data_IF_106732934393
#
_entry.id   IF_106732934393
#
_cell.length_a   1.000
_cell.length_b   1.000
_cell.length_c   1.000
_cell.angle_alpha   90.00
_cell.angle_beta   90.00
_cell.angle_gamma   90.00
#
_symmetry.space_group_name_H-M   'P 1'
#
loop_
_entity.id
_entity.type
_entity.pdbx_description
1 polymer ?
#
# COMPACT_ATOMS: atom_id res chain seq x y z
N UNK A 1 -16.96 9.93 13.99
CA UNK A 1 -16.34 9.53 14.31
C UNK A 1 -15.80 8.74 15.15
N UNK A 2 -15.98 7.65 15.34
CA UNK A 2 -15.26 6.95 16.44
C UNK A 2 -13.89 6.24 16.55
N UNK A 3 -12.98 6.73 18.25
CA UNK A 3 -12.01 6.23 18.91
C UNK A 3 -11.75 5.40 19.29
N UNK A 4 -11.47 4.05 18.87
CA UNK A 4 -11.71 3.18 20.16
C UNK A 4 -10.18 3.16 20.81
N UNK A 5 -10.24 2.69 22.01
CA UNK A 5 -8.55 3.34 22.80
C UNK A 5 -8.62 2.09 23.92
N UNK A 6 -7.78 0.76 24.01
CA UNK A 6 -7.35 -0.02 25.24
C UNK A 6 -7.51 0.43 26.69
N UNK A 7 -6.53 2.31 26.26
CA UNK A 7 -6.05 2.54 27.83
C UNK A 7 -6.25 4.64 27.15
N UNK A 8 -6.99 4.90 28.44
CA UNK A 8 -6.47 6.65 28.03
C UNK A 8 -5.95 7.22 29.39
N UNK A 9 -4.31 7.65 28.12
CA UNK A 9 -3.56 8.34 29.22
C UNK A 9 -4.21 9.42 30.33
N UNK A 10 -2.94 10.03 31.15
CA UNK A 10 -3.48 10.28 32.24
C UNK A 10 -3.96 12.27 31.96
N UNK A 11 -3.00 12.59 30.99
CA UNK A 11 -3.20 13.87 30.31
C UNK A 11 -4.27 14.35 28.81
N UNK A 12 -3.36 13.42 28.38
CA UNK A 12 -3.98 14.39 26.88
C UNK A 12 -3.74 12.65 25.98
N UNK A 13 -5.00 12.83 24.81
CA UNK A 13 -4.71 11.66 23.95
C UNK A 13 -4.39 12.45 22.39
N UNK A 14 -3.54 11.82 21.59
CA UNK A 14 -3.39 12.59 20.50
C UNK A 14 -3.68 11.40 19.32
N UNK A 15 -4.92 12.04 18.63
CA UNK A 15 -5.71 11.31 17.06
C UNK A 15 -4.87 12.21 16.03
N UNK A 16 -3.92 11.05 15.21
CA UNK A 16 -2.97 11.74 14.22
C UNK A 16 -3.98 11.56 13.32
N UNK A 17 -4.00 12.40 11.76
CA UNK A 17 -4.95 12.20 10.55
C UNK A 17 -6.36 12.79 10.90
N UNK A 18 -6.40 13.10 11.82
CA UNK A 18 -8.06 13.67 11.97
C UNK A 18 -8.09 15.09 12.90
N UNK A 19 -9.53 15.73 12.55
CA UNK A 19 -9.84 17.25 13.24
C UNK A 19 -11.03 17.26 13.31
N UNK A 20 -11.12 17.42 14.97
CA UNK A 20 -12.28 17.50 14.82
C UNK A 20 -13.38 18.92 14.33
N UNK A 21 -14.30 18.95 14.11
CA UNK A 21 -15.33 19.91 13.35
C UNK A 21 -16.21 20.76 13.95
N UNK A 22 -16.58 21.79 13.88
CA UNK A 22 -17.68 22.77 14.86
C UNK A 22 -17.72 22.42 16.24
N UNK A 23 -18.77 22.98 16.67
CA UNK A 23 -18.66 23.17 18.28
C UNK A 23 -19.69 22.17 19.15
N UNK A 24 -19.31 21.44 18.77
CA UNK A 24 -19.59 20.32 19.07
C UNK A 24 -18.89 19.43 19.98
N UNK A 25 -19.17 18.57 20.60
CA UNK A 25 -18.11 18.70 22.08
C UNK A 25 -17.87 16.85 21.25
N UNK A 26 -16.53 16.77 22.28
CA UNK A 26 -16.47 15.39 22.22
C UNK A 26 -16.82 14.60 23.74
N UNK A 27 -17.17 13.08 23.37
CA UNK A 27 -17.60 12.56 24.48
C UNK A 27 -16.96 11.17 24.25
N UNK A 28 -16.87 10.77 25.62
CA UNK A 28 -16.53 9.04 25.86
C UNK A 28 -18.18 8.94 26.32
N UNK A 29 -18.13 7.55 25.53
CA UNK A 29 -19.69 6.75 25.71
C UNK A 29 -19.95 6.27 26.78
N UNK A 30 -20.89 6.13 27.45
CA UNK A 30 -21.56 6.23 28.52
C UNK A 30 -21.39 6.71 29.62
N UNK A 31 -20.29 8.08 29.55
CA UNK A 31 -19.78 9.10 30.37
C UNK A 31 -20.56 10.05 29.86
N UNK A 32 -20.91 11.52 30.99
CA UNK A 32 -21.58 12.66 30.89
C UNK A 32 -20.11 13.78 30.44
N UNK A 33 -18.98 13.44 31.03
CA UNK A 33 -18.28 14.47 30.82
C UNK A 33 -17.67 14.89 29.43
N UNK A 34 -17.32 16.09 29.48
CA UNK A 34 -16.98 17.11 28.37
C UNK A 34 -15.23 17.11 28.14
N UNK A 35 -15.09 17.05 27.22
CA UNK A 35 -13.75 17.14 27.45
C UNK A 35 -12.91 18.02 26.22
N UNK A 36 -12.29 19.23 26.44
CA UNK A 36 -11.80 20.04 25.84
C UNK A 36 -10.84 19.45 24.75
N UNK A 37 -10.61 19.78 23.65
CA UNK A 37 -10.20 19.58 22.14
C UNK A 37 -9.29 20.54 21.64
N UNK A 38 -8.16 20.62 20.95
CA UNK A 38 -7.73 20.87 20.00
C UNK A 38 -7.26 20.73 18.24
N UNK A 39 -7.28 21.12 17.77
CA UNK A 39 -6.71 20.40 16.64
C UNK A 39 -5.44 21.19 16.06
N UNK A 40 -4.55 20.55 16.42
CA UNK A 40 -2.62 20.91 15.50
C UNK A 40 -2.42 20.41 14.21
N UNK A 41 -1.94 21.04 13.23
CA UNK A 41 -1.76 20.61 12.14
C UNK A 41 -2.54 19.77 11.65
N UNK A 42 -2.08 18.48 11.69
CA UNK A 42 -3.08 17.19 11.34
C UNK A 42 -3.49 16.30 12.23
N UNK A 43 -3.22 16.88 13.49
CA UNK A 43 -3.82 16.29 14.78
C UNK A 43 -5.31 16.74 15.74
N UNK A 44 -5.65 15.88 16.36
CA UNK A 44 -7.05 16.01 17.15
C UNK A 44 -5.75 15.71 19.01
N UNK A 45 -6.09 16.56 19.03
CA UNK A 45 -5.78 16.64 21.15
C UNK A 45 -6.82 16.70 21.67
N UNK A 46 -7.35 15.67 22.28
CA UNK A 46 -8.47 15.48 23.63
C UNK A 46 -7.86 15.72 24.51
N UNK A 47 -7.96 16.97 25.86
CA UNK A 47 -7.36 16.79 26.89
C UNK A 47 -8.46 16.30 28.06
N UNK A 48 -7.79 15.56 29.10
CA UNK A 48 -8.31 14.69 30.32
C UNK A 48 -8.48 15.70 30.99
N UNK A 49 -9.46 15.51 31.36
CA UNK A 49 -9.45 16.44 32.99
C UNK A 49 -8.99 15.72 34.49
N UNK A 50 -8.10 16.75 35.14
CA UNK A 50 -7.69 16.43 36.63
C UNK A 50 -8.42 15.48 37.21
N UNK A 51 -8.28 14.18 37.84
CA UNK A 51 -9.34 13.04 38.18
C UNK A 51 -10.19 12.88 37.65
N UNK A 52 -9.94 12.73 36.05
CA UNK A 52 -11.33 11.84 35.43
C UNK A 52 -10.85 10.74 35.90
N UNK A 53 -9.28 9.81 35.94
CA UNK A 53 -9.58 8.96 36.03
C UNK A 53 -9.64 7.98 37.62
N UNK A 54 -10.18 9.51 38.20
CA UNK A 54 -10.69 8.51 39.69
C UNK A 54 -12.12 8.12 39.26
N UNK A 55 -12.71 8.55 38.36
CA UNK A 55 -14.33 8.26 37.81
C UNK A 55 -14.30 7.37 36.73
N UNK A 56 -13.23 7.05 36.42
CA UNK A 56 -13.30 6.18 34.97
C UNK A 56 -13.55 4.69 35.87
N UNK A 57 -14.39 3.94 35.22
CA UNK A 57 -14.59 2.52 35.51
C UNK A 57 -13.34 1.50 34.56
N UNK A 58 -12.85 0.58 34.92
CA UNK A 58 -12.45 -0.42 33.93
C UNK A 58 -13.20 -0.73 33.11
N UNK A 59 -12.25 -0.51 31.50
CA UNK A 59 -13.02 -1.31 30.67
C UNK A 59 -12.02 -1.63 29.41
N UNK A 60 -12.70 -2.85 29.02
CA UNK A 60 -11.45 -3.47 28.04
C UNK A 60 -11.32 -2.49 26.57
N UNK A 61 -12.28 -1.50 26.79
CA UNK A 61 -12.33 -0.41 25.57
C UNK A 61 -13.05 0.64 25.85
N UNK A 62 -12.31 1.93 25.67
CA UNK A 62 -12.56 3.10 25.80
C UNK A 62 -13.58 3.96 24.22
N UNK A 63 -14.73 4.47 23.93
CA UNK A 63 -14.77 4.65 22.77
C UNK A 63 -15.40 5.87 22.73
N UNK A 64 -14.41 7.41 21.97
CA UNK A 64 -14.83 8.39 22.00
C UNK A 64 -15.78 9.09 20.69
N UNK A 65 -17.07 9.41 20.83
CA UNK A 65 -17.52 10.15 19.67
C UNK A 65 -16.44 11.30 19.86
N UNK A 66 -16.32 11.93 18.09
CA UNK A 66 -15.66 12.78 17.67
C UNK A 66 -16.57 13.62 16.65
N UNK A 67 -16.88 14.64 17.02
CA UNK A 67 -17.37 15.31 15.94
C UNK A 67 -16.95 15.96 14.62
N UNK A 68 -16.71 15.25 14.04
CA UNK A 68 -15.52 15.64 12.43
C UNK A 68 -16.70 15.98 10.97
N UNK A 69 -16.18 16.41 10.26
CA UNK A 69 -16.87 17.15 9.38
C UNK A 69 -16.98 15.57 8.31
N UNK A 70 -17.63 15.56 7.59
CA UNK A 70 -17.95 14.29 6.48
C UNK A 70 -16.55 14.10 5.62
N UNK A 71 -16.28 12.91 5.85
CA UNK A 71 -15.49 13.03 4.33
C UNK A 71 -15.72 12.95 2.99
N UNK A 72 -14.82 13.28 2.07
CA UNK A 72 -15.24 13.14 0.99
C UNK A 72 -14.88 11.63 0.33
N UNK A 73 -15.90 11.73 -0.64
CA UNK A 73 -15.00 9.92 -1.26
C UNK A 73 -14.38 9.79 -2.27
N UNK A 74 -13.55 8.85 -1.91
CA UNK A 74 -12.40 8.86 -3.27
C UNK A 74 -12.56 9.21 -4.29
N UNK A 75 -11.42 9.76 -4.95
CA UNK A 75 -12.23 9.65 -6.74
C UNK A 75 -11.34 8.59 -7.23
N UNK A 76 -12.48 9.06 -8.54
CA UNK A 76 -11.99 8.06 -9.78
C UNK A 76 -10.78 7.96 -10.74
N UNK A 77 -9.76 7.18 -10.96
CA UNK A 77 -8.62 7.33 -11.74
C UNK A 77 -9.14 6.75 -12.72
N UNK A 78 -8.56 7.11 -13.93
CA UNK A 78 -8.80 5.83 -15.02
C UNK A 78 -7.51 6.41 -16.11
N UNK A 79 -6.69 5.59 -16.32
CA UNK A 79 -5.12 5.56 -17.19
C UNK A 79 -5.37 4.76 -18.32
N UNK A 80 -5.47 5.32 -19.65
CA UNK A 80 -5.04 4.83 -20.87
C UNK A 80 -3.60 4.63 -21.31
N UNK A 81 -3.00 3.41 -21.67
CA UNK A 81 -1.72 3.76 -21.99
C UNK A 81 -1.67 3.21 -23.26
N UNK A 82 -1.22 3.87 -24.35
CA UNK A 82 -1.16 3.38 -25.33
C UNK A 82 0.38 4.29 -26.17
N UNK A 83 0.96 3.57 -27.17
CA UNK A 83 1.73 4.07 -27.92
C UNK A 83 2.98 5.03 -26.95
N UNK A 84 3.05 3.94 -25.74
CA UNK A 84 4.40 5.21 -25.18
C UNK A 84 3.82 6.42 -24.32
N UNK A 85 2.68 6.71 -24.54
CA UNK A 85 2.05 7.65 -23.55
C UNK A 85 1.20 7.28 -22.40
N UNK A 86 0.82 7.91 -21.80
CA UNK A 86 -0.48 7.57 -20.77
C UNK A 86 -1.33 9.30 -20.88
N UNK A 87 -2.71 8.85 -20.86
CA UNK A 87 -3.62 9.33 -20.31
C UNK A 87 -4.30 9.46 -19.49
N UNK A 88 -4.57 10.19 -18.63
CA UNK A 88 -4.88 10.45 -17.26
C UNK A 88 -6.26 11.69 -17.43
N UNK A 89 -6.71 10.35 -17.36
CA UNK A 89 -8.30 10.96 -16.42
C UNK A 89 -9.07 11.36 -14.78
N UNK A 90 -9.16 12.47 -13.76
CA UNK A 90 -9.71 12.08 -12.52
C UNK A 90 -10.90 12.77 -12.85
N UNK A 91 -11.85 11.96 -11.52
CA UNK A 91 -12.92 12.39 -12.15
C UNK A 91 -13.47 11.93 -9.90
N UNK A 92 -14.27 13.39 -9.47
CA UNK A 92 -14.45 13.70 -8.12
C UNK A 92 -15.84 12.91 -8.14
N UNK A 93 -15.70 12.11 -7.13
CA UNK A 93 -17.20 11.77 -6.42
C UNK A 93 -17.96 12.18 -5.93
N UNK A 94 -17.82 13.61 -5.39
CA UNK A 94 -18.79 14.27 -4.64
C UNK A 94 -18.92 15.80 -5.37
N UNK A 95 -20.13 16.41 -5.82
CA UNK A 95 -20.27 17.66 -6.29
C UNK A 95 -19.33 18.38 -5.65
N UNK A 96 -19.07 19.53 -6.79
CA UNK A 96 -18.20 20.26 -6.28
C UNK A 96 -16.64 20.12 -5.09
N UNK A 97 -16.05 19.12 -5.17
CA UNK A 97 -15.05 19.08 -4.70
C UNK A 97 -14.08 19.03 -5.90
N UNK A 98 -13.35 19.71 -5.61
CA UNK A 98 -11.64 20.08 -6.32
C UNK A 98 -10.79 18.79 -6.33
N UNK A 99 -9.98 18.57 -7.23
CA UNK A 99 -9.61 17.52 -7.37
C UNK A 99 -7.83 18.10 -7.21
N UNK A 100 -6.76 17.23 -6.49
CA UNK A 100 -5.37 17.41 -6.24
C UNK A 100 -4.68 16.71 -6.78
N UNK A 101 -3.82 16.43 -7.29
CA UNK A 101 -2.48 15.79 -7.78
C UNK A 101 -1.22 16.13 -7.32
N UNK A 102 -0.68 14.45 -7.32
CA UNK A 102 0.98 14.70 -7.25
C UNK A 102 1.52 13.30 -7.89
N UNK A 103 3.25 13.42 -7.49
CA UNK A 103 3.69 12.41 -8.76
C UNK A 103 4.63 12.21 -7.83
N UNK A 104 5.22 10.55 -7.66
CA UNK A 104 6.23 10.27 -6.75
C UNK A 104 5.68 10.04 -5.48
N UNK A 105 6.57 9.89 -4.71
CA UNK A 105 6.24 10.29 -3.08
C UNK A 105 6.05 11.47 -2.75
N UNK A 106 5.65 12.35 -3.59
CA UNK A 106 5.29 13.49 -2.59
C UNK A 106 3.53 13.81 -1.97
N UNK A 107 3.71 13.88 -1.07
CA UNK A 107 2.49 13.95 0.10
C UNK A 107 1.42 14.83 -0.51
N UNK A 108 0.23 14.74 -0.66
CA UNK A 108 -0.82 15.89 -1.24
C UNK A 108 -1.35 16.31 0.02
N UNK A 109 -1.62 18.01 -0.21
CA UNK A 109 -2.23 18.68 0.66
C UNK A 109 -2.80 19.89 -0.15
N UNK A 110 -4.04 20.50 0.42
CA UNK A 110 -4.67 21.69 -0.26
C UNK A 110 -3.58 22.23 -1.27
N UNK A 111 -2.57 22.70 -0.64
CA UNK A 111 -1.45 24.16 -0.82
C UNK A 111 -0.86 23.17 -1.84
N UNK A 112 0.11 22.23 -1.81
CA UNK A 112 0.76 21.98 -2.17
C UNK A 112 1.00 20.78 -3.57
N UNK A 113 -0.27 20.46 -3.80
CA UNK A 113 -0.51 19.47 -4.66
C UNK A 113 -1.13 20.46 -6.09
N UNK A 114 -0.79 19.70 -7.06
CA UNK A 114 -1.25 20.46 -8.37
C UNK A 114 -2.69 20.58 -8.30
N UNK A 115 -3.64 21.61 -9.09
CA UNK A 115 -4.93 21.29 -9.16
C UNK A 115 -5.49 20.48 -10.82
N UNK A 116 -6.04 19.57 -10.48
CA UNK A 116 -7.11 19.06 -11.78
C UNK A 116 -7.82 19.88 -12.64
N UNK A 117 -7.99 19.91 -13.53
CA UNK A 117 -8.91 20.95 -14.09
C UNK A 117 -9.46 19.72 -15.71
N UNK A 118 -8.18 18.90 -16.12
CA UNK A 118 -8.62 18.18 -17.40
C UNK A 118 -7.74 17.13 -17.64
N UNK A 119 -8.32 16.28 -18.59
CA UNK A 119 -6.90 14.79 -18.59
C UNK A 119 -5.99 15.28 -19.16
N UNK A 120 -4.62 14.56 -18.90
CA UNK A 120 -3.55 14.95 -19.09
C UNK A 120 -2.98 13.68 -19.65
N UNK A 121 -1.80 13.97 -20.50
CA UNK A 121 -0.56 13.09 -21.18
C UNK A 121 0.38 12.99 -20.18
N UNK A 122 0.76 12.20 -20.08
CA UNK A 122 2.65 11.61 -19.57
C UNK A 122 3.06 10.70 -20.25
N UNK A 123 4.42 10.92 -20.67
CA UNK A 123 5.36 10.54 -21.49
C UNK A 123 6.51 9.41 -20.23
N UNK A 124 6.37 9.50 -19.11
CA UNK A 124 7.12 8.42 -18.47
C UNK A 124 6.04 8.38 -17.27
N UNK A 125 6.86 6.68 -16.59
CA UNK A 125 5.96 5.82 -15.93
C UNK A 125 6.16 6.95 -14.17
N UNK A 126 5.65 6.42 -13.61
CA UNK A 126 5.57 7.30 -12.51
C UNK A 126 4.36 6.98 -11.05
N UNK A 127 4.29 6.98 -9.83
CA UNK A 127 2.90 6.71 -9.18
C UNK A 127 2.32 8.61 -9.26
N UNK A 128 1.02 8.11 -9.80
CA UNK A 128 0.02 9.21 -9.27
C UNK A 128 -0.50 9.20 -8.72
N UNK A 129 -0.82 10.20 -7.43
CA UNK A 129 -1.32 10.12 -5.75
C UNK A 129 -2.16 11.45 -6.25
N UNK A 130 -3.69 11.28 -5.85
CA UNK A 130 -4.83 11.93 -5.86
C UNK A 130 -5.91 12.12 -4.77
N UNK A 131 -6.40 12.98 -4.47
CA UNK A 131 -6.98 13.53 -3.22
C UNK A 131 -8.09 14.37 -3.80
N UNK A 132 -9.58 14.39 -3.27
CA UNK A 132 -10.35 15.39 -3.20
C UNK A 132 -10.40 16.20 -2.00
N UNK A 133 -11.01 17.20 -2.26
CA UNK A 133 -11.10 18.46 -1.10
C UNK A 133 -12.10 19.57 -1.38
N UNK A 134 -12.64 19.67 -0.52
CA UNK A 134 -13.94 20.63 -0.34
C UNK A 134 -13.77 21.45 0.45
N UNK A 135 -15.03 22.47 0.64
CA UNK A 135 -14.84 23.45 1.99
C UNK A 135 -16.10 22.69 3.05
N UNK A 136 -16.25 22.47 4.34
CA UNK A 136 -16.79 21.53 4.93
C UNK A 136 -16.65 20.47 4.82
N UNK A 137 -15.87 20.02 4.44
CA UNK A 137 -15.65 18.51 4.33
C UNK A 137 -14.25 17.83 4.89
N UNK A 138 -13.56 16.36 5.34
CA UNK A 138 -12.57 16.29 5.33
C UNK A 138 -12.31 15.89 3.97
N UNK A 139 -10.58 16.08 3.80
CA UNK A 139 -10.57 15.51 2.41
C UNK A 139 -10.87 13.79 2.29
N UNK A 140 -10.95 13.17 1.02
CA UNK A 140 -10.94 12.04 0.55
C UNK A 140 -9.41 11.28 1.17
N UNK A 141 -9.31 10.47 1.92
CA UNK A 141 -8.25 9.44 1.38
C UNK A 141 -7.50 9.58 0.03
N UNK A 142 -6.01 9.55 0.07
CA UNK A 142 -5.12 9.89 -1.11
C UNK A 142 -5.43 8.58 -2.07
N UNK A 143 -5.55 8.38 -3.12
CA UNK A 143 -5.54 7.34 -3.84
C UNK A 143 -4.48 7.04 -4.58
N UNK A 144 -3.73 6.28 -4.72
CA UNK A 144 -2.35 6.11 -5.44
C UNK A 144 -2.36 5.02 -6.45
N UNK A 145 -2.08 5.34 -7.70
CA UNK A 145 -2.30 4.50 -9.17
C UNK A 145 -0.76 4.49 -9.58
N UNK A 146 -0.33 3.31 -10.38
CA UNK A 146 0.80 3.50 -11.17
C UNK A 146 0.23 4.04 -13.00
N UNK A 147 1.06 4.73 -13.03
CA UNK A 147 0.89 4.73 -13.97
C UNK A 147 2.20 4.20 -15.00
N UNK A 148 2.16 3.29 -15.92
CA UNK A 148 3.13 2.32 -16.70
C UNK A 148 3.34 2.48 -18.09
N UNK A 149 4.36 3.00 -18.49
CA UNK A 149 4.87 3.54 -19.39
C UNK A 149 6.07 2.28 -19.72
N UNK A 150 5.69 1.29 -20.21
CA UNK A 150 6.69 0.36 -20.60
C UNK A 150 7.97 0.07 -21.64
N UNK A 151 8.81 -0.79 -21.40
CA UNK A 151 9.57 -0.85 -22.27
C UNK A 151 10.25 -2.48 -22.31
N UNK A 152 10.65 -2.13 -23.15
CA UNK A 152 11.50 -3.70 -23.62
C UNK A 152 12.25 -4.59 -22.70
N UNK A 153 12.71 -3.68 -21.65
CA UNK A 153 13.92 -3.75 -20.76
C UNK A 153 13.06 -4.54 -18.94
N UNK A 154 11.34 -3.95 -19.15
CA UNK A 154 10.69 -3.87 -18.17
C UNK A 154 10.34 -5.46 -18.03
N UNK A 155 9.54 -6.09 -16.90
CA UNK A 155 9.45 -6.73 -16.52
C UNK A 155 10.55 -7.75 -15.70
N UNK A 156 9.77 -9.17 -15.35
CA UNK A 156 10.59 -10.38 -14.81
C UNK A 156 10.56 -11.54 -15.68
N UNK A 157 11.22 -12.20 -15.61
CA UNK A 157 10.92 -13.76 -16.45
C UNK A 157 10.86 -14.58 -15.05
N UNK A 158 9.09 -15.30 -15.58
CA UNK A 158 8.50 -16.08 -14.73
C UNK A 158 8.73 -17.35 -15.59
N UNK A 159 9.45 -18.15 -14.50
CA UNK A 159 9.32 -19.42 -14.88
C UNK A 159 8.41 -20.64 -14.34
N UNK A 160 7.23 -21.36 -15.20
CA UNK A 160 6.70 -21.96 -14.70
C UNK A 160 7.13 -23.56 -14.49
N UNK A 161 6.89 -24.43 -13.34
CA UNK A 161 7.22 -25.89 -12.94
C UNK A 161 5.86 -26.21 -12.71
N UNK A 162 5.64 -27.50 -13.06
CA UNK A 162 4.21 -28.61 -12.92
C UNK A 162 5.10 -29.54 -11.52
N UNK A 163 4.27 -29.74 -10.69
CA UNK A 163 4.48 -30.93 -10.05
C UNK A 163 4.00 -30.53 -8.33
N UNK A 164 3.86 -31.89 -7.42
CA UNK A 164 3.71 -31.33 -6.12
C UNK A 164 4.76 -31.38 -5.35
N UNK A 165 5.13 -30.52 -4.33
CA UNK A 165 5.96 -30.19 -3.40
C UNK A 165 6.05 -29.86 -2.17
N UNK A 166 6.80 -30.10 -1.14
CA UNK A 166 6.53 -29.33 0.40
C UNK A 166 7.07 -28.27 0.74
N UNK A 167 8.16 -27.56 -0.55
CA UNK A 167 8.76 -26.39 -0.26
C UNK A 167 9.02 -26.01 -2.05
N UNK A 168 9.59 -24.78 -1.60
CA UNK A 168 10.38 -24.18 -3.03
C UNK A 168 11.10 -24.66 -3.10
N UNK A 169 11.99 -25.08 -2.37
CA UNK A 169 13.62 -25.98 -2.70
C UNK A 169 13.21 -26.95 -3.63
N UNK A 170 12.65 -27.77 -3.58
CA UNK A 170 12.05 -29.09 -4.00
C UNK A 170 11.59 -28.88 -5.59
N UNK A 171 10.55 -27.75 -5.38
CA UNK A 171 9.78 -26.93 -6.62
C UNK A 171 11.51 -26.90 -7.61
N UNK A 172 12.06 -26.15 -7.09
CA UNK A 172 13.47 -25.50 -8.20
C UNK A 172 13.97 -26.62 -8.58
N UNK A 173 14.45 -27.95 -8.33
CA UNK A 173 14.80 -29.27 -8.58
C UNK A 173 14.16 -29.75 -9.67
N UNK A 174 13.07 -28.80 -10.03
CA UNK A 174 12.43 -29.79 -10.94
C UNK A 174 12.31 -29.27 -12.69
N UNK A 175 12.01 -29.66 -13.98
CA UNK A 175 11.90 -29.70 -15.11
C UNK A 175 11.03 -27.88 -15.30
N UNK A 176 11.77 -26.60 -15.70
CA UNK A 176 11.10 -25.82 -16.71
C UNK A 176 10.39 -26.07 -17.69
N UNK A 177 8.60 -25.42 -17.41
CA UNK A 177 7.67 -26.01 -18.43
C UNK A 177 8.05 -24.93 -19.26
N UNK A 178 7.46 -23.88 -18.83
CA UNK A 178 7.68 -22.52 -19.43
C UNK A 178 8.41 -21.43 -19.41
N UNK A 179 8.97 -20.48 -19.61
CA UNK A 179 9.34 -19.28 -19.02
C UNK A 179 8.65 -17.92 -20.19
N UNK A 180 8.39 -17.47 -19.60
CA UNK A 180 8.06 -15.78 -20.08
C UNK A 180 8.23 -14.64 -19.27
N UNK A 181 8.09 -13.29 -20.44
CA UNK A 181 8.25 -11.90 -19.49
C UNK A 181 6.61 -11.87 -19.21
N UNK A 182 6.78 -11.44 -17.68
CA UNK A 182 5.54 -10.60 -16.93
C UNK A 182 5.66 -9.35 -16.00
N UNK A 183 4.48 -8.83 -15.94
CA UNK A 183 5.02 -7.32 -15.59
C UNK A 183 4.57 -7.17 -13.95
N UNK A 184 4.30 -8.00 -13.77
CA UNK A 184 3.96 -8.25 -11.91
C UNK A 184 3.95 -9.69 -11.32
N UNK A 185 3.26 -9.97 -10.16
CA UNK A 185 3.46 -11.48 -9.41
C UNK A 185 2.20 -12.17 -9.83
N UNK A 186 1.35 -12.05 -10.86
CA UNK A 186 -0.26 -12.53 -11.11
C UNK A 186 0.20 -13.91 -11.25
N UNK A 187 -0.60 -14.62 -10.85
CA UNK A 187 -0.71 -15.57 -11.08
C UNK A 187 -2.14 -15.98 -11.96
N UNK A 188 -1.66 -16.80 -13.20
CA UNK A 188 -3.09 -16.81 -14.50
C UNK A 188 -3.55 -17.34 -14.13
N UNK A 189 -5.01 -16.71 -14.39
CA UNK A 189 -6.24 -17.47 -14.09
C UNK A 189 -6.44 -18.42 -14.37
N UNK A 190 -6.08 -19.92 -14.69
CA UNK A 190 -5.92 -20.61 -14.66
C UNK A 190 -6.18 -21.53 -13.52
N UNK A 191 -6.74 -21.78 -12.88
CA UNK A 191 -6.99 -22.51 -11.64
C UNK A 191 -6.31 -24.01 -11.87
N UNK A 192 -5.20 -24.23 -11.71
CA UNK A 192 -4.53 -25.30 -11.69
C UNK A 192 -3.30 -25.64 -9.95
N UNK A 193 -3.93 -26.82 -9.80
CA UNK A 193 -3.21 -27.46 -8.67
C UNK A 193 -2.04 -27.94 -9.23
N UNK A 194 -0.97 -27.84 -7.83
CA UNK A 194 0.24 -28.57 -8.63
C UNK A 194 1.22 -28.22 -10.01
N UNK A 195 1.68 -26.62 -9.31
CA UNK A 195 2.15 -25.72 -9.97
C UNK A 195 3.18 -24.67 -8.99
N UNK A 196 4.09 -24.34 -9.75
CA UNK A 196 5.25 -23.28 -9.11
C UNK A 196 5.23 -22.20 -10.19
N UNK A 197 5.93 -20.93 -9.54
CA UNK A 197 6.66 -20.04 -10.07
C UNK A 197 7.60 -19.69 -9.55
N UNK A 198 9.35 -19.65 -10.64
CA UNK A 198 9.66 -18.30 -10.18
C UNK A 198 9.78 -17.25 -10.97
N UNK A 199 9.99 -15.79 -10.01
CA UNK A 199 9.60 -14.65 -10.97
C UNK A 199 10.91 -13.83 -10.51
N UNK A 200 11.90 -14.05 -11.66
CA UNK A 200 13.04 -13.35 -11.20
C UNK A 200 13.60 -11.98 -12.24
N UNK A 201 14.18 -10.77 -11.40
CA UNK A 201 14.47 -9.63 -12.32
C UNK A 201 15.11 -9.06 -11.42
N UNK A 202 15.15 -7.09 -11.36
CA UNK A 202 15.61 -6.65 -11.19
C UNK A 202 14.09 -6.12 -10.49
N UNK A 203 14.92 -4.73 -9.43
CA UNK A 203 13.54 -3.82 -8.89
C UNK A 203 14.93 -2.80 -8.62
N UNK A 204 14.02 -1.81 -9.16
CA UNK A 204 14.98 0.15 -9.26
C UNK A 204 14.39 0.25 -7.80
N UNK A 205 15.63 0.85 -6.64
CA UNK A 205 15.44 1.52 -6.03
C UNK A 205 15.43 2.98 -6.35
N UNK A 206 14.81 4.27 -5.68
CA UNK A 206 14.55 5.89 -6.11
C UNK A 206 15.52 5.86 -4.98
N UNK A 207 15.33 5.41 -3.98
CA UNK A 207 16.30 6.63 -2.24
C UNK A 207 16.17 5.42 -1.52
N UNK A 208 17.64 5.41 -1.06
CA UNK A 208 18.14 5.14 -0.03
C UNK A 208 17.44 4.56 1.33
N UNK A 209 17.47 3.41 2.06
CA UNK A 209 16.83 3.52 3.06
C UNK A 209 16.15 1.76 3.39
N UNK A 210 15.29 1.63 4.51
CA UNK A 210 14.76 0.20 4.83
C UNK A 210 13.71 -0.12 4.26
N UNK A 211 13.51 -1.13 3.48
CA UNK A 211 12.44 -1.25 2.74
C UNK A 211 11.64 -2.31 3.47
N UNK A 212 10.53 -2.75 3.46
CA UNK A 212 9.50 -4.12 3.84
C UNK A 212 9.16 -4.55 2.96
N UNK A 213 9.11 -5.68 2.90
CA UNK A 213 8.20 -6.74 1.30
C UNK A 213 7.65 -7.75 1.94
N UNK A 214 6.69 -7.74 1.59
CA UNK A 214 5.59 -9.18 2.39
C UNK A 214 5.25 -9.86 1.08
N UNK A 215 5.40 -10.94 1.24
CA UNK A 215 4.09 -11.99 0.19
C UNK A 215 3.54 -12.66 1.58
N UNK A 216 2.37 -12.45 0.76
CA UNK A 216 0.78 -13.37 1.06
C UNK A 216 0.41 -14.44 -0.39
N UNK A 217 0.48 -15.72 0.74
CA UNK A 217 0.39 -17.20 -0.35
C UNK A 217 -0.33 -17.99 0.03
N UNK A 218 -1.02 -18.73 -0.44
CA UNK A 218 -1.59 -19.98 -0.35
C UNK A 218 -0.91 -20.87 -1.64
N UNK A 219 -0.04 -21.48 -1.39
CA UNK A 219 0.89 -22.44 -0.49
C UNK A 219 2.01 -21.45 -0.41
N UNK A 220 3.35 -22.21 -0.30
CA UNK A 220 4.24 -21.39 0.15
C UNK A 220 4.95 -20.46 -0.85
N UNK A 221 5.51 -19.48 -0.61
CA UNK A 221 6.68 -18.57 -1.19
C UNK A 221 7.62 -18.00 -0.31
N UNK A 222 8.57 -17.52 -1.41
CA UNK A 222 9.79 -16.81 -0.61
C UNK A 222 10.39 -15.36 -1.77
N UNK A 223 10.80 -14.51 -1.24
CA UNK A 223 11.20 -13.62 -1.67
C UNK A 223 12.42 -13.66 -1.30
N UNK A 224 13.33 -13.18 -2.25
CA UNK A 224 14.69 -12.82 -1.99
C UNK A 224 15.30 -11.28 -2.61
N UNK A 225 16.39 -10.96 -2.33
CA UNK A 225 17.05 -9.70 -2.89
C UNK A 225 18.73 -9.82 -2.86
N UNK A 226 19.18 -9.66 -3.91
CA UNK A 226 20.37 -9.91 -4.04
C UNK A 226 20.71 -11.22 -4.09
N UNK A 227 20.27 -12.07 -4.11
CA UNK A 227 20.40 -13.57 -3.21
C UNK A 227 20.21 -13.89 -1.82
N UNK A 228 20.24 -12.83 -1.08
CA UNK A 228 19.38 -12.83 0.33
C UNK A 228 18.51 -13.18 0.61
N UNK A 229 17.63 -14.25 1.23
CA UNK A 229 16.37 -14.09 1.99
C UNK A 229 15.29 -13.03 2.72
N UNK A 230 14.51 -12.62 1.93
CA UNK A 230 14.03 -11.36 2.53
C UNK A 230 12.61 -11.74 3.31
N UNK A 231 11.84 -12.61 2.64
CA UNK A 231 10.41 -12.91 3.12
C UNK A 231 10.78 -14.51 2.92
N UNK A 232 10.48 -15.29 3.99
CA UNK A 232 10.52 -16.89 3.99
C UNK A 232 9.06 -17.00 4.66
N UNK A 233 8.14 -17.33 3.93
CA UNK A 233 6.77 -18.16 3.36
C UNK A 233 6.45 -19.10 3.12
N UNK A 234 8.17 -20.19 3.49
CA UNK A 234 7.40 -21.31 2.27
C UNK A 234 7.03 -22.63 3.21
N UNK A 235 6.74 -23.43 2.61
CA UNK A 235 6.09 -24.94 3.16
C UNK A 235 4.49 -24.34 2.82
N UNK A 236 3.72 -25.75 3.35
CA UNK A 236 2.67 -26.15 3.03
C UNK A 236 1.34 -25.44 4.02
N UNK A 237 0.45 -24.10 3.37
CA UNK A 237 -0.20 -24.17 4.66
C UNK A 237 -1.58 -22.72 4.11
N UNK A 238 -2.10 -22.62 4.51
CA UNK A 238 -3.32 -21.66 4.24
C UNK A 238 -2.87 -20.02 3.83
N UNK A 239 -3.64 -19.94 3.14
CA UNK A 239 -3.43 -18.12 3.05
C UNK A 239 -3.06 -17.20 4.04
N UNK A 240 -1.37 -16.70 4.21
CA UNK A 240 -0.75 -16.00 5.48
C UNK A 240 -0.36 -15.15 4.81
N UNK A 241 0.41 -14.06 5.50
CA UNK A 241 1.51 -12.99 5.33
C UNK A 241 2.86 -12.93 6.00
N UNK A 242 3.61 -13.27 5.43
CA UNK A 242 4.94 -13.05 6.38
C UNK A 242 5.54 -11.73 5.44
N UNK A 243 6.70 -10.76 6.26
CA UNK A 243 7.52 -9.94 6.14
C UNK A 243 8.49 -9.68 6.16
N UNK A 244 9.34 -9.20 5.72
CA UNK A 244 10.69 -8.68 5.97
C UNK A 244 11.29 -8.12 5.71
N UNK A 245 12.37 -7.23 6.41
CA UNK A 245 12.95 -5.79 6.02
C UNK A 245 14.13 -5.79 5.75
N UNK A 246 14.69 -5.13 4.53
CA UNK A 246 15.91 -5.36 4.24
C UNK A 246 16.69 -3.21 3.71
N UNK A 247 17.89 -3.28 4.06
CA UNK A 247 18.80 -2.07 3.82
C UNK A 247 18.93 -1.68 2.47
N UNK A 248 18.57 -1.29 1.86
CA UNK A 248 18.50 -1.08 0.24
C UNK A 248 19.45 0.29 -0.28
N UNK A 249 20.33 0.29 -1.18
CA UNK A 249 20.62 1.31 -1.81
C UNK A 249 19.56 1.61 -2.93
N UNK A 250 19.99 3.40 -3.16
CA UNK A 250 19.81 3.36 -4.54
C UNK A 250 20.05 3.01 -5.60
N UNK A 251 19.49 2.37 -6.60
CA UNK A 251 20.09 1.79 -7.71
C UNK A 251 19.51 0.49 -7.98
N UNK A 252 19.73 -0.92 -8.59
CA UNK A 252 18.87 -1.60 -9.45
C UNK A 252 19.71 -2.49 -8.24
N UNK A 253 18.37 -3.50 -7.47
CA UNK A 253 18.80 -5.33 -7.14
C UNK A 253 18.16 -5.94 -8.00
N UNK A 254 18.74 -7.14 -7.77
CA UNK A 254 18.61 -8.22 -8.07
C UNK A 254 16.91 -9.09 -6.89
N UNK A 255 15.73 -9.48 -7.75
CA UNK A 255 14.82 -9.70 -7.08
C UNK A 255 14.54 -10.92 -7.44
N UNK A 256 13.83 -12.04 -7.01
CA UNK A 256 13.86 -13.38 -7.17
C UNK A 256 12.12 -13.45 -6.04
N UNK A 257 11.43 -13.98 -6.65
CA UNK A 257 9.99 -14.72 -5.68
C UNK A 257 9.97 -15.69 -6.44
N UNK A 258 10.16 -16.78 -5.08
CA UNK A 258 9.15 -18.34 -5.46
C UNK A 258 8.00 -18.28 -4.63
N UNK A 259 6.95 -19.26 -6.00
CA UNK A 259 5.66 -19.84 -5.45
C UNK A 259 6.00 -21.07 -5.86
N UNK A 260 4.93 -21.80 -4.88
CA UNK A 260 4.33 -23.20 -5.20
C UNK A 260 3.30 -23.28 -4.60
N UNK A 261 1.94 -24.31 -5.52
CA UNK A 261 0.14 -24.43 -4.93
C UNK A 261 0.64 -26.03 -5.07
N UNK A 262 0.33 -26.68 -4.30
CA UNK A 262 -0.04 -28.38 -4.32
C UNK A 262 -1.41 -28.55 -4.46
N UNK A 263 -2.50 -28.01 -3.85
CA UNK A 263 -3.64 -28.39 -3.92
C UNK A 263 -4.59 -27.00 -3.06
N UNK A 264 -5.85 -26.50 -3.78
CA UNK A 264 -6.63 -25.83 -2.95
C UNK A 264 -7.34 -24.83 -3.52
N UNK A 265 -6.75 -23.66 -2.55
CA UNK A 265 -7.10 -22.06 -2.95
C UNK A 265 -5.63 -21.83 -3.43
N UNK A 266 -5.25 -21.29 -4.54
CA UNK A 266 -4.19 -20.52 -4.87
C UNK A 266 -3.98 -18.92 -4.66
N UNK A 267 -3.08 -18.27 -4.20
CA UNK A 267 -2.64 -16.73 -3.70
C UNK A 267 -1.61 -16.48 -3.84
N UNK A 268 -1.23 -15.75 -4.39
CA UNK A 268 0.00 -14.88 -4.46
C UNK A 268 -0.03 -13.36 -3.98
N UNK A 269 0.11 -12.66 -3.21
CA UNK A 269 0.28 -11.08 -3.11
C UNK A 269 1.80 -10.66 -2.98
N UNK A 270 2.34 -9.67 -3.81
CA UNK A 270 3.82 -9.68 -3.63
C UNK A 270 3.93 -7.83 -3.19
N UNK A 271 3.86 -7.30 -1.57
CA UNK A 271 4.05 -5.95 -1.69
C UNK A 271 5.21 -5.54 -1.08
N UNK A 272 5.50 -3.88 -0.83
CA UNK A 272 6.63 -3.32 -0.47
C UNK A 272 5.62 -2.19 0.55
N UNK A 273 6.52 -1.69 1.14
CA UNK A 273 6.85 -0.35 1.63
C UNK A 273 8.12 0.50 2.02
N UNK A 274 8.57 1.37 2.76
CA UNK A 274 9.24 1.88 2.85
C UNK A 274 9.12 3.50 3.71
N UNK A 275 9.65 4.22 3.94
CA UNK A 275 9.57 5.14 5.04
C UNK A 275 8.91 6.49 4.05
N UNK A 276 8.86 5.87 2.27
CA UNK A 276 8.37 7.10 1.46
C UNK A 276 7.33 6.71 1.81
N UNK A 277 6.77 5.55 1.58
CA UNK A 277 5.38 5.22 0.82
C UNK A 277 5.01 4.20 1.92
N UNK A 278 3.47 3.36 2.13
CA UNK A 278 2.73 3.02 2.84
C UNK A 278 2.75 1.54 1.95
N UNK A 279 2.53 0.69 2.23
CA UNK A 279 2.03 -0.84 1.72
C UNK A 279 1.08 -0.70 0.14
N UNK A 280 2.10 -1.16 -0.55
CA UNK A 280 1.38 -1.31 -2.15
C UNK A 280 2.23 -2.11 -2.98
N UNK A 281 1.16 -2.49 -4.39
CA UNK A 281 2.30 -3.49 -5.41
C UNK A 281 3.34 -3.15 -5.67
N UNK A 282 4.58 -3.74 -5.88
CA UNK A 282 5.37 -3.26 -6.52
C UNK A 282 5.16 -2.96 -8.36
N UNK A 283 5.43 -2.07 -8.62
CA UNK A 283 4.62 -1.17 -9.47
C UNK A 283 5.61 -1.69 -11.04
N UNK A 284 5.33 -2.03 -12.26
CA UNK A 284 6.12 -2.76 -13.23
C UNK A 284 6.73 -1.88 -13.83
N UNK A 285 6.87 -0.73 -13.71
CA UNK A 285 7.83 0.16 -14.65
C UNK A 285 8.90 0.43 -13.23
N UNK A 286 9.21 -0.42 -11.94
CA UNK A 286 9.86 -0.70 -11.18
C UNK A 286 10.59 -1.99 -11.77
N UNK A 287 10.11 -3.25 -12.11
CA UNK A 287 10.70 -3.77 -12.56
C UNK A 287 11.57 -4.69 -13.75
N UNK A 288 12.70 -4.90 -14.54
CA UNK A 288 13.44 -4.93 -15.30
C UNK A 288 13.65 -6.69 -15.31
N UNK A 289 13.70 -6.84 -16.47
CA UNK A 289 14.71 -8.22 -16.93
C UNK A 289 16.15 -8.66 -17.03
N UNK A 290 16.67 -7.10 -16.96
CA UNK A 290 17.98 -7.22 -16.91
C UNK A 290 18.62 -6.07 -16.23
N UNK A 291 19.81 -5.97 -15.74
CA UNK A 291 20.54 -5.15 -14.78
C UNK A 291 20.98 -3.28 -15.65
N UNK A 292 21.68 -3.50 -16.97
CA UNK A 292 21.88 -2.85 -18.15
C UNK A 292 20.79 -2.02 -18.37
N UNK A 293 19.80 -0.74 -17.71
CA UNK A 293 18.85 -0.15 -18.05
C UNK A 293 19.86 1.23 -18.18
N UNK A 294 19.76 1.11 -19.40
CA UNK A 294 20.42 2.83 -19.97
C UNK A 294 18.90 3.64 -19.85
N UNK A 295 18.77 4.74 -18.90
CA UNK A 295 18.13 6.03 -19.29
C UNK A 295 18.76 6.79 -17.98
#
# INVERSE_FOLDING_TARGET
>A
LFAFMEEISKSEIIIQGVQASGKNQIHLLGKNEKFIWRNHRDNLTIIIPKGFHDILEESPVYVFKIPVDPFLIKPKIEIIETDGIAIVSIEAQNENAGLRYSFGNRKISRNSAKKYGEPFKLDNSTMLNVQSFAEGFQPSIVVSAPVNILHDDNGLIRRTYLGQWGNCVEMLESIVQEEQTVFDFELNNEKKNNFGHTFKGYIKIDKRGEYEFQTVSDDGSKLLINGQPVVDNDGLHSRQAVSGNIHLKKGMHQIEVQFFERGGQESLDVKWKSPYFEWRDIPAFKLFTRLDVKR
#
